data_IF_552949529284
#
_entry.id   IF_552949529284
#
_cell.length_a   1.000
_cell.length_b   1.000
_cell.length_c   1.000
_cell.angle_alpha   90.00
_cell.angle_beta   90.00
_cell.angle_gamma   90.00
#
_symmetry.space_group_name_H-M   'P 1'
#
loop_
_entity.id
_entity.type
_entity.pdbx_description
1 polymer ?
#
# COMPACT_ATOMS: atom_id res chain seq x y z
N UNK A 1 3.60 20.00 -34.94
CA UNK A 1 3.73 18.38 -34.87
C UNK A 1 5.65 18.51 -34.99
N UNK A 2 6.16 18.05 -33.82
CA UNK A 2 7.77 18.49 -33.71
C UNK A 2 8.67 17.21 -34.56
N UNK A 3 10.31 17.33 -35.39
CA UNK A 3 10.13 16.04 -36.48
C UNK A 3 10.39 14.85 -35.60
N UNK A 4 10.47 14.89 -34.12
CA UNK A 4 10.29 13.88 -33.51
C UNK A 4 9.83 12.92 -33.86
N UNK A 5 8.38 13.85 -33.67
CA UNK A 5 7.21 13.23 -33.29
C UNK A 5 6.72 12.21 -34.85
N UNK A 6 6.99 12.75 -35.76
CA UNK A 6 6.73 12.82 -37.15
C UNK A 6 7.24 11.41 -37.72
N UNK A 7 8.39 11.49 -36.98
CA UNK A 7 9.59 10.33 -37.04
C UNK A 7 9.17 8.71 -36.54
N UNK A 8 8.64 9.53 -34.93
CA UNK A 8 7.82 8.03 -34.07
C UNK A 8 6.65 7.20 -34.89
N UNK A 9 6.05 8.38 -35.61
CA UNK A 9 4.64 7.84 -36.15
C UNK A 9 4.77 7.06 -37.35
N UNK A 10 6.04 7.67 -38.09
CA UNK A 10 6.66 6.73 -39.00
C UNK A 10 6.65 5.08 -39.02
N UNK A 11 6.31 4.55 -37.93
CA UNK A 11 6.61 3.06 -37.60
C UNK A 11 5.43 2.71 -37.02
N UNK A 12 5.23 1.61 -37.11
CA UNK A 12 3.96 0.74 -36.32
C UNK A 12 3.88 1.27 -34.68
N UNK A 13 5.10 0.60 -33.91
CA UNK A 13 4.95 0.68 -32.15
C UNK A 13 5.33 2.32 -32.22
N UNK A 14 5.86 3.09 -32.69
CA UNK A 14 6.36 4.67 -32.50
C UNK A 14 4.47 4.97 -32.36
N UNK A 15 3.62 4.60 -33.76
CA UNK A 15 2.69 5.41 -33.50
C UNK A 15 1.59 5.04 -32.37
N UNK A 16 1.86 3.69 -32.55
CA UNK A 16 0.75 3.08 -31.19
C UNK A 16 1.68 4.05 -29.33
N UNK A 17 2.70 3.76 -29.21
CA UNK A 17 3.62 4.57 -28.05
C UNK A 17 2.89 6.30 -28.44
N UNK A 18 3.01 7.03 -29.32
CA UNK A 18 2.02 7.89 -29.53
C UNK A 18 0.85 8.08 -29.27
N UNK A 19 0.09 7.00 -29.55
CA UNK A 19 -1.47 7.11 -29.36
C UNK A 19 -1.72 7.07 -28.08
N UNK A 20 -0.92 6.09 -27.17
CA UNK A 20 -0.94 6.20 -25.90
C UNK A 20 -0.70 7.48 -25.18
N UNK A 21 0.38 7.71 -25.30
CA UNK A 21 1.21 9.28 -24.75
C UNK A 21 0.00 10.57 -24.85
N UNK A 22 -1.06 10.33 -26.34
CA UNK A 22 -2.27 11.14 -26.07
C UNK A 22 -3.70 10.74 -26.22
N UNK A 23 -3.64 9.59 -25.28
CA UNK A 23 -5.19 9.14 -24.77
C UNK A 23 -5.78 8.77 -26.80
N UNK A 24 -5.20 8.15 -27.45
CA UNK A 24 -6.26 8.14 -28.97
C UNK A 24 -6.17 6.78 -29.39
N UNK A 25 -6.99 6.18 -28.42
CA UNK A 25 -7.38 5.05 -29.15
C UNK A 25 -7.06 4.35 -30.80
N UNK A 26 -7.58 5.23 -31.69
CA UNK A 26 -7.99 5.13 -32.98
C UNK A 26 -6.41 5.30 -33.79
N UNK A 27 -5.53 6.00 -33.01
CA UNK A 27 -4.18 5.96 -33.05
C UNK A 27 -3.19 4.71 -32.62
N UNK A 28 -3.73 3.98 -31.66
CA UNK A 28 -3.39 2.93 -31.13
C UNK A 28 -3.66 1.14 -32.10
N UNK A 29 -5.07 1.51 -32.35
CA UNK A 29 -5.59 0.12 -33.09
C UNK A 29 -4.89 0.82 -34.82
N UNK A 30 -4.79 1.48 -35.13
CA UNK A 30 -4.27 1.67 -36.61
C UNK A 30 -2.56 1.55 -36.30
N UNK A 31 -2.02 1.60 -35.52
CA UNK A 31 -0.95 1.23 -35.02
C UNK A 31 -0.28 -0.73 -34.98
N UNK A 32 -1.07 -1.46 -34.47
CA UNK A 32 -1.54 -2.34 -33.94
C UNK A 32 -1.61 -3.24 -35.26
N UNK A 33 -2.83 -2.83 -36.31
CA UNK A 33 -2.92 -2.89 -37.04
C UNK A 33 -2.24 -2.99 -38.20
N UNK A 34 -1.08 -2.43 -38.38
CA UNK A 34 -0.35 -2.17 -39.33
C UNK A 34 0.98 -3.22 -38.91
N UNK A 35 1.48 -2.86 -37.46
CA UNK A 35 2.23 -3.86 -37.07
C UNK A 35 2.22 -5.01 -37.09
N UNK A 36 0.62 -5.84 -36.88
CA UNK A 36 0.40 -6.95 -37.40
C UNK A 36 -0.06 -7.35 -38.97
N UNK A 37 -0.03 -6.84 -39.80
CA UNK A 37 0.37 -6.52 -41.36
C UNK A 37 2.09 -7.04 -41.88
N UNK A 38 2.99 -6.36 -40.97
CA UNK A 38 4.20 -6.43 -41.28
C UNK A 38 4.76 -7.71 -41.14
N UNK A 39 4.60 -8.24 -39.67
CA UNK A 39 5.10 -9.51 -38.92
C UNK A 39 4.71 -9.77 -37.60
N UNK A 40 4.70 -10.93 -37.49
CA UNK A 40 4.46 -11.11 -35.76
C UNK A 40 5.74 -10.36 -34.71
N UNK A 41 6.68 -10.11 -35.28
CA UNK A 41 7.24 -9.29 -34.39
C UNK A 41 7.26 -8.32 -33.76
N UNK A 42 6.68 -6.97 -35.19
CA UNK A 42 6.02 -6.13 -35.64
C UNK A 42 5.06 -5.98 -34.71
N UNK A 43 4.22 -6.57 -34.56
CA UNK A 43 3.24 -6.88 -33.70
C UNK A 43 3.32 -7.15 -32.02
N UNK A 44 4.56 -7.69 -31.59
CA UNK A 44 4.46 -8.55 -30.31
C UNK A 44 5.36 -7.19 -29.88
N UNK A 45 6.29 -6.03 -30.33
CA UNK A 45 6.84 -5.08 -30.23
C UNK A 45 5.69 -3.65 -30.17
N UNK A 46 4.94 -3.56 -31.01
CA UNK A 46 3.68 -2.72 -30.75
C UNK A 46 2.88 -3.21 -29.99
N UNK A 47 2.72 -4.21 -29.32
CA UNK A 47 1.63 -4.73 -28.47
C UNK A 47 2.84 -4.65 -27.30
N UNK A 48 3.38 -4.72 -27.05
CA UNK A 48 4.57 -5.04 -25.71
C UNK A 48 4.80 -3.07 -25.45
N UNK A 49 5.03 -2.22 -26.13
CA UNK A 49 5.00 -0.80 -25.84
C UNK A 49 3.60 -0.21 -26.02
N UNK A 50 2.74 -0.77 -27.03
CA UNK A 50 1.50 -0.21 -26.20
C UNK A 50 0.66 -0.54 -24.34
N UNK A 51 0.25 -1.73 -24.26
CA UNK A 51 0.46 -2.19 -23.02
C UNK A 51 1.24 -1.31 -22.07
N UNK A 52 2.55 -1.39 -21.83
CA UNK A 52 3.47 -0.56 -21.06
C UNK A 52 3.13 1.01 -20.97
N UNK A 53 2.63 1.82 -22.44
CA UNK A 53 2.13 2.85 -22.49
C UNK A 53 1.32 3.23 -22.14
N UNK A 54 -0.11 2.25 -22.36
CA UNK A 54 -1.37 2.65 -21.54
C UNK A 54 -1.60 2.68 -20.06
N UNK A 55 -0.52 0.96 -19.43
CA UNK A 55 -0.55 1.25 -17.89
C UNK A 55 -0.33 2.25 -17.47
N UNK A 56 0.89 2.73 -18.27
CA UNK A 56 2.09 4.22 -17.53
C UNK A 56 1.56 5.54 -17.52
N UNK A 57 0.46 5.55 -18.44
CA UNK A 57 -0.82 6.78 -18.27
C UNK A 57 -2.39 6.45 -17.69
N UNK A 58 -2.37 5.87 -17.45
CA UNK A 58 -3.72 5.24 -16.41
C UNK A 58 -4.98 5.26 -17.80
N UNK A 59 -4.64 4.85 -18.81
CA UNK A 59 -5.26 4.96 -19.93
C UNK A 59 -6.47 3.84 -19.77
N UNK A 60 -7.51 3.58 -19.09
CA UNK A 60 -8.40 2.32 -19.12
C UNK A 60 -8.55 1.32 -20.56
N UNK A 61 -8.84 2.70 -21.32
CA UNK A 61 -9.97 2.11 -22.47
C UNK A 61 -8.72 1.50 -23.43
N UNK A 62 -7.99 2.77 -23.24
CA UNK A 62 -6.36 1.63 -24.31
C UNK A 62 -5.58 0.41 -23.85
N UNK A 63 -6.01 0.49 -22.03
CA UNK A 63 -5.16 -0.95 -21.65
C UNK A 63 -6.48 -2.08 -21.93
N UNK A 64 -7.71 -1.87 -22.09
CA UNK A 64 -8.92 -2.47 -22.17
C UNK A 64 -8.90 -2.92 -23.59
N UNK A 65 -8.98 -1.77 -24.52
CA UNK A 65 -8.53 -2.39 -25.56
C UNK A 65 -7.25 -3.49 -25.99
N UNK A 66 -6.28 -3.13 -25.60
CA UNK A 66 -4.92 -4.34 -25.65
C UNK A 66 -4.94 -5.36 -24.86
N UNK A 67 -5.78 -4.93 -23.63
CA UNK A 67 -6.24 -6.55 -23.22
C UNK A 67 -7.40 -7.63 -23.65
N UNK A 68 -8.09 -6.58 -24.37
CA UNK A 68 -9.59 -7.71 -23.89
C UNK A 68 -9.57 -8.09 -26.09
N UNK A 69 -9.33 -7.05 -26.74
CA UNK A 69 -9.10 -7.34 -28.27
C UNK A 69 -7.96 -7.44 -28.64
N UNK A 70 -6.38 -6.81 -28.32
CA UNK A 70 -5.36 -6.70 -29.31
C UNK A 70 -4.58 -8.58 -28.41
N UNK A 71 -4.94 -8.56 -27.71
CA UNK A 71 -4.33 -9.58 -27.06
C UNK A 71 -2.80 -9.21 -26.56
N UNK A 72 -2.57 -8.34 -25.98
CA UNK A 72 -0.89 -7.89 -25.66
C UNK A 72 -0.81 -8.61 -24.68
N UNK A 73 0.36 -9.05 -23.96
CA UNK A 73 1.23 -9.42 -23.66
C UNK A 73 1.06 -8.68 -22.17
N UNK A 74 1.27 -9.80 -20.59
CA UNK A 74 0.29 -9.32 -19.54
C UNK A 74 1.73 -8.81 -18.08
N UNK A 75 2.80 -9.09 -18.75
CA UNK A 75 3.94 -9.07 -18.24
C UNK A 75 4.23 -7.41 -17.50
N UNK A 76 3.36 -6.85 -17.97
CA UNK A 76 4.32 -5.22 -17.69
C UNK A 76 2.93 -4.67 -17.07
N UNK A 77 1.85 -5.55 -16.91
CA UNK A 77 0.59 -5.13 -16.17
C UNK A 77 0.90 -5.50 -14.40
N UNK A 78 1.21 -4.56 -13.74
CA UNK A 78 2.16 -4.56 -12.26
C UNK A 78 0.48 -3.77 -11.50
N UNK A 79 0.00 -4.73 -10.40
CA UNK A 79 -1.13 -4.51 -9.45
C UNK A 79 -1.04 -2.78 -9.07
N UNK A 80 0.51 -1.93 -9.22
CA UNK A 80 0.03 -0.77 -8.76
C UNK A 80 -0.45 0.37 -9.44
N UNK A 81 -0.40 -0.18 -10.82
CA UNK A 81 -1.17 0.47 -12.05
C UNK A 81 -2.59 0.33 -11.54
N UNK A 82 -2.80 -1.08 -11.81
CA UNK A 82 -4.53 -1.72 -11.48
C UNK A 82 -5.42 -1.30 -10.11
N UNK A 83 -4.32 -0.49 -9.32
CA UNK A 83 -4.77 0.48 -7.76
C UNK A 83 -5.16 1.81 -8.72
N UNK A 84 -4.92 2.48 -9.35
CA UNK A 84 -5.28 3.64 -10.13
C UNK A 84 -6.43 3.16 -10.99
N UNK A 85 -6.46 2.54 -11.92
CA UNK A 85 -7.43 1.92 -12.82
C UNK A 85 -8.48 0.81 -12.45
N UNK A 86 -9.87 2.13 -11.81
CA UNK A 86 -10.51 1.14 -10.55
C UNK A 86 -11.75 0.44 -11.56
N UNK A 87 -11.20 -0.28 -12.69
CA UNK A 87 -12.41 -0.89 -14.22
C UNK A 87 -12.45 -2.21 -13.91
N UNK A 88 -13.44 -2.38 -12.81
CA UNK A 88 -13.82 -4.16 -12.72
C UNK A 88 -13.98 -4.94 -14.32
N UNK A 89 -14.49 -4.08 -15.14
CA UNK A 89 -14.31 -4.79 -16.63
C UNK A 89 -12.70 -4.92 -17.09
N UNK A 90 -11.48 -4.17 -16.54
CA UNK A 90 -10.64 -4.29 -16.74
C UNK A 90 -9.88 -5.34 -16.15
N UNK A 91 -9.84 -5.19 -15.02
CA UNK A 91 -10.09 -6.36 -14.34
C UNK A 91 -10.17 -7.36 -14.28
N UNK A 92 -11.60 -8.56 -14.77
CA UNK A 92 -12.43 -9.17 -15.27
C UNK A 92 -11.94 -9.96 -16.75
N UNK A 93 -11.42 -8.51 -17.54
CA UNK A 93 -10.50 -9.18 -19.02
C UNK A 93 -9.25 -9.62 -18.67
N UNK A 94 -8.84 -8.97 -17.56
CA UNK A 94 -7.40 -9.27 -17.19
C UNK A 94 -6.93 -10.49 -17.04
N UNK A 95 -8.01 -11.08 -15.60
CA UNK A 95 -8.33 -12.25 -15.06
C UNK A 95 -8.49 -13.43 -16.27
N UNK A 96 -9.70 -12.96 -16.97
CA UNK A 96 -9.86 -14.19 -17.84
C UNK A 96 -8.83 -14.57 -19.00
N UNK A 97 -7.74 -13.54 -19.23
CA UNK A 97 -6.55 -14.13 -19.91
C UNK A 97 -5.56 -14.75 -18.98
N UNK A 98 -5.83 -14.72 -17.86
CA UNK A 98 -4.78 -15.50 -16.97
C UNK A 98 -3.76 -14.36 -16.09
N UNK A 99 -3.72 -13.33 -16.45
CA UNK A 99 -3.53 -12.63 -14.94
C UNK A 99 -3.84 -12.68 -13.58
N UNK A 100 -2.19 -13.27 -12.87
CA UNK A 100 -2.37 -13.66 -11.52
C UNK A 100 -2.59 -12.25 -10.69
N UNK A 101 -4.08 -12.19 -10.07
CA UNK A 101 -4.79 -11.52 -9.02
C UNK A 101 -4.17 -11.68 -7.66
N UNK A 102 -2.70 -12.25 -7.27
CA UNK A 102 -2.00 -12.44 -6.21
C UNK A 102 -0.70 -12.37 -6.69
N UNK A 103 -0.34 -11.87 -7.69
CA UNK A 103 0.92 -11.42 -8.28
C UNK A 103 1.30 -10.37 -7.52
N UNK A 104 2.43 -10.09 -7.37
CA UNK A 104 2.64 -8.63 -6.04
C UNK A 104 3.88 -7.70 -6.88
N UNK A 105 3.24 -6.35 -6.94
CA UNK A 105 3.91 -5.58 -7.54
C UNK A 105 5.33 -5.20 -7.44
N UNK A 106 6.07 -5.24 -8.36
CA UNK A 106 7.43 -4.98 -8.85
C UNK A 106 8.03 -3.65 -8.45
N UNK A 107 7.14 -2.90 -8.72
CA UNK A 107 6.99 -1.15 -8.49
C UNK A 107 6.84 -0.69 -7.27
N UNK A 108 7.37 -0.42 -6.99
CA UNK A 108 7.52 0.59 -5.43
C UNK A 108 8.66 1.50 -5.28
N UNK A 109 8.53 2.46 -4.88
CA UNK A 109 10.38 3.44 -4.46
C UNK A 109 10.24 3.05 -2.85
N UNK A 110 9.31 2.74 -2.34
CA UNK A 110 9.72 2.57 -0.78
C UNK A 110 9.80 0.75 -0.23
N UNK A 111 10.01 -0.16 -1.09
CA UNK A 111 10.11 -1.74 -1.20
C UNK A 111 9.25 -2.37 -0.65
N UNK A 112 7.83 -1.80 -0.65
CA UNK A 112 7.09 -3.02 -0.49
C UNK A 112 6.09 -3.75 -1.76
N UNK A 113 6.60 -4.98 -1.45
CA UNK A 113 5.96 -5.48 -2.69
C UNK A 113 4.39 -5.57 -2.60
N UNK A 114 3.48 -4.82 -2.52
CA UNK A 114 1.98 -5.25 -2.44
C UNK A 114 1.09 -5.61 -3.50
N UNK A 115 0.17 -6.67 -3.26
CA UNK A 115 -0.67 -7.10 -4.30
C UNK A 115 -1.74 -6.05 -4.17
N UNK A 116 -2.68 -6.27 -5.28
CA UNK A 116 -3.85 -5.67 -5.84
C UNK A 116 -4.77 -5.32 -4.46
N UNK A 117 -5.08 -5.90 -3.89
CA UNK A 117 -5.90 -6.03 -3.54
C UNK A 117 -5.37 -5.29 -1.41
N UNK A 118 -3.80 -5.69 -1.77
CA UNK A 118 -3.40 -4.49 -0.62
C UNK A 118 -3.30 -3.21 -0.91
N UNK A 119 -3.17 -2.73 -1.92
CA UNK A 119 -3.52 -1.67 -2.48
C UNK A 119 -4.96 -0.95 -2.25
N UNK A 120 -6.06 -1.35 -2.21
CA UNK A 120 -7.34 -1.12 -2.45
C UNK A 120 -8.13 -1.15 -0.98
N UNK A 121 -7.08 -1.65 0.15
CA UNK A 121 -7.59 -2.02 1.38
C UNK A 121 -8.37 -0.29 1.94
N UNK A 122 -8.95 0.32 1.73
CA UNK A 122 -9.84 1.25 2.08
C UNK A 122 -10.77 1.40 0.79
N UNK A 123 -11.22 0.81 0.30
CA UNK A 123 -12.66 0.36 -0.25
C UNK A 123 -13.22 -1.27 -0.46
N UNK A 124 -13.98 -1.23 0.62
CA UNK A 124 -14.75 -2.34 0.53
C UNK A 124 -15.10 -3.19 -0.58
N UNK A 125 -15.76 -2.19 -1.38
CA UNK A 125 -16.20 -3.02 -2.43
C UNK A 125 -15.43 -3.39 -3.46
N UNK A 126 -14.03 -3.13 -3.56
CA UNK A 126 -12.98 -3.59 -4.18
C UNK A 126 -12.94 -5.09 -3.68
N UNK A 127 -12.50 -4.83 -2.02
CA UNK A 127 -11.83 -5.83 -1.59
C UNK A 127 -12.73 -6.95 -1.86
N UNK A 128 -14.10 -7.07 -1.41
CA UNK A 128 -14.78 -7.92 -1.43
C UNK A 128 -14.94 -9.07 -2.87
N UNK A 129 -14.70 -7.51 -4.30
CA UNK A 129 -14.49 -7.62 -5.76
C UNK A 129 -13.60 -8.92 -5.74
N UNK A 130 -12.73 -8.49 -5.40
CA UNK A 130 -11.43 -9.09 -5.21
C UNK A 130 -11.03 -10.25 -4.79
N UNK A 131 -11.76 -10.61 -3.37
CA UNK A 131 -11.97 -12.13 -2.89
C UNK A 131 -12.66 -13.20 -3.59
N UNK A 132 -14.09 -12.30 -3.89
CA UNK A 132 -14.57 -12.74 -5.00
C UNK A 132 -14.14 -13.80 -5.84
N UNK A 133 -13.17 -13.20 -6.54
CA UNK A 133 -12.29 -13.44 -8.01
C UNK A 133 -11.05 -13.51 -7.79
N UNK A 134 -10.80 -14.35 -6.17
CA UNK A 134 -9.94 -15.27 -6.28
C UNK A 134 -8.73 -15.11 -5.72
N UNK A 135 -8.63 -13.00 -5.11
CA UNK A 135 -7.26 -12.99 -4.26
C UNK A 135 -7.21 -13.82 -2.92
N UNK A 136 -6.25 -13.94 -2.28
CA UNK A 136 -5.63 -14.76 -1.07
C UNK A 136 -6.36 -13.38 0.04
N UNK A 137 -5.85 -13.59 1.20
CA UNK A 137 -5.46 -13.10 2.27
C UNK A 137 -4.22 -13.29 2.43
N UNK A 138 -3.81 -14.29 2.31
CA UNK A 138 -2.18 -14.61 2.82
C UNK A 138 -1.69 -15.36 1.68
N UNK A 139 -0.39 -15.27 1.76
CA UNK A 139 0.54 -15.97 0.17
C UNK A 139 1.90 -16.59 1.00
N UNK A 140 1.65 -16.83 1.92
CA UNK A 140 3.04 -17.21 3.04
C UNK A 140 3.72 -16.87 3.13
N UNK A 141 4.09 -15.36 2.29
CA UNK A 141 5.00 -14.61 2.38
C UNK A 141 5.57 -14.47 4.26
N UNK A 142 7.21 -13.98 4.34
CA UNK A 142 7.85 -14.48 5.75
C UNK A 142 8.51 -12.99 5.97
N UNK A 143 8.35 -12.28 4.70
CA UNK A 143 9.19 -10.59 4.87
C UNK A 143 8.11 -9.80 5.42
N UNK A 144 7.32 -9.80 6.56
CA UNK A 144 6.68 -8.76 6.88
C UNK A 144 7.07 -7.75 6.92
N UNK A 145 8.45 -6.88 6.64
CA UNK A 145 8.64 -5.56 5.93
C UNK A 145 7.96 -4.90 5.03
N UNK A 146 8.75 -5.96 4.17
CA UNK A 146 8.24 -5.37 2.32
C UNK A 146 6.51 -5.91 2.10
N UNK A 147 6.92 -7.46 2.28
CA UNK A 147 5.57 -8.10 2.13
C UNK A 147 4.20 -8.18 3.59
N UNK A 148 3.87 -6.96 4.20
CA UNK A 148 3.13 -7.10 5.38
C UNK A 148 2.38 -7.42 5.05
N UNK A 149 1.55 -8.69 6.20
CA UNK A 149 -0.09 -8.90 6.09
C UNK A 149 -0.93 -7.78 6.04
N UNK A 150 -1.97 -8.25 5.26
CA UNK A 150 -2.89 -7.77 5.11
C UNK A 150 -4.02 -6.94 6.18
N UNK A 151 -3.59 -7.43 7.26
CA UNK A 151 -4.39 -6.77 8.73
C UNK A 151 -3.82 -5.57 8.88
N UNK A 152 -2.01 -5.48 8.86
CA UNK A 152 -1.42 -4.51 8.90
C UNK A 152 -1.68 -3.29 8.09
N UNK A 153 -2.20 -3.69 6.78
CA UNK A 153 -2.76 -2.76 5.57
C UNK A 153 -3.66 -2.38 5.89
N UNK A 154 -4.85 -2.92 6.36
CA UNK A 154 -6.06 -2.35 6.83
C UNK A 154 -6.00 -1.50 8.06
N UNK A 155 -4.80 -1.80 9.01
CA UNK A 155 -4.66 -1.15 10.21
C UNK A 155 -4.29 0.39 9.87
N UNK A 156 -3.37 0.26 8.65
CA UNK A 156 -2.32 1.48 8.14
C UNK A 156 -3.65 2.32 7.99
N UNK A 157 -5.01 2.16 7.05
CA UNK A 157 -5.56 2.88 6.60
C UNK A 157 -6.53 2.93 7.88
N UNK A 158 -6.54 2.37 8.75
CA UNK A 158 -7.44 2.59 9.61
C UNK A 158 -9.08 1.78 9.74
N UNK A 159 -9.61 1.39 8.73
CA UNK A 159 -11.11 0.81 9.02
C UNK A 159 -11.10 -0.50 9.76
N UNK A 160 -11.80 0.14 10.97
CA UNK A 160 -12.35 -0.92 12.21
C UNK A 160 -13.15 -2.45 11.08
N UNK A 161 -14.00 -1.74 10.73
CA UNK A 161 -15.33 -2.37 10.12
C UNK A 161 -14.27 -3.84 9.13
N UNK A 162 -13.67 -3.48 8.35
CA UNK A 162 -12.82 -3.92 6.84
C UNK A 162 -12.00 -5.13 8.07
N UNK A 163 -11.20 -4.20 9.09
CA UNK A 163 -10.59 -5.12 9.70
C UNK A 163 -10.82 -6.67 10.37
N UNK A 164 -12.37 -6.17 10.98
CA UNK A 164 -13.00 -7.34 11.80
C UNK A 164 -13.59 -8.14 10.93
N UNK A 165 -13.69 -7.87 9.80
CA UNK A 165 -14.23 -9.00 8.69
C UNK A 165 -13.43 -9.60 8.18
N UNK A 166 -12.23 -9.04 7.23
CA UNK A 166 -10.83 -9.85 7.25
C UNK A 166 -10.34 -11.10 8.56
N UNK A 167 -10.28 -10.08 9.62
CA UNK A 167 -9.60 -11.32 10.74
C UNK A 167 -10.61 -12.80 10.79
N UNK A 168 -11.90 -12.33 10.61
CA UNK A 168 -13.26 -13.42 10.38
C UNK A 168 -12.81 -14.30 9.23
N UNK A 169 -12.61 -13.78 8.29
CA UNK A 169 -11.91 -14.63 7.17
C UNK A 169 -10.76 -15.26 7.14
N UNK A 170 -9.83 -14.79 8.31
CA UNK A 170 -8.57 -15.98 8.72
C UNK A 170 -7.74 -15.22 8.37
N UNK A 171 -7.70 -13.83 7.99
CA UNK A 171 -6.50 -12.65 7.53
C UNK A 171 -5.30 -12.63 8.53
N UNK A 172 -4.00 -13.17 8.18
CA UNK A 172 -3.04 -13.14 9.33
C UNK A 172 -2.44 -11.94 9.82
N UNK A 173 -2.19 -12.17 10.96
CA UNK A 173 -2.00 -10.73 12.01
C UNK A 173 -0.14 -10.71 11.71
N UNK A 174 -0.40 -9.29 11.56
CA UNK A 174 1.29 -8.49 11.41
C UNK A 174 1.94 -7.95 12.46
N UNK A 175 3.03 -7.64 12.86
CA UNK A 175 3.48 -7.46 14.21
C UNK A 175 4.03 -6.30 14.12
N UNK A 176 3.21 -5.60 13.35
CA UNK A 176 3.13 -4.01 13.33
C UNK A 176 1.98 -3.09 13.08
N UNK A 177 0.95 -3.75 13.33
CA UNK A 177 -0.43 -3.10 12.89
C UNK A 177 -0.67 -1.88 14.24
N UNK A 178 -0.32 -2.19 15.24
CA UNK A 178 -0.51 -1.09 16.19
C UNK A 178 0.68 -0.07 16.00
N UNK A 179 1.70 0.00 15.77
CA UNK A 179 2.78 1.05 15.21
C UNK A 179 2.17 2.07 13.99
N UNK A 180 1.94 1.44 12.73
CA UNK A 180 1.50 1.94 11.70
C UNK A 180 0.04 2.19 12.00
N UNK A 181 -0.54 1.98 12.48
CA UNK A 181 -1.83 2.97 13.14
C UNK A 181 -1.78 3.94 13.76
N UNK A 182 -0.42 3.86 14.54
CA UNK A 182 -0.16 5.18 15.80
C UNK A 182 0.09 6.02 15.03
N UNK A 183 0.88 5.55 13.88
CA UNK A 183 1.77 6.48 13.71
C UNK A 183 0.41 7.73 12.59
N UNK A 184 -0.25 6.80 11.55
CA UNK A 184 -1.47 7.66 10.74
C UNK A 184 -2.30 8.15 11.69
N UNK A 185 -2.64 7.84 13.27
CA UNK A 185 -3.41 8.58 13.94
C UNK A 185 -2.87 10.26 14.41
N UNK A 186 -1.77 10.33 14.28
CA UNK A 186 -0.85 11.45 14.43
C UNK A 186 -1.70 12.45 13.22
N UNK A 187 -1.95 12.41 12.48
CA UNK A 187 -2.80 12.99 11.14
C UNK A 187 -4.38 13.07 11.55
N UNK A 188 -4.50 12.47 13.29
CA UNK A 188 -6.30 12.87 13.74
C UNK A 188 -6.99 12.21 12.94
N UNK A 189 -7.03 10.45 12.28
CA UNK A 189 -7.94 10.31 11.41
C UNK A 189 -8.23 8.63 11.89
N UNK A 190 -7.02 8.26 12.65
CA UNK A 190 -7.41 6.45 12.78
C UNK A 190 -7.16 6.31 13.95
N UNK A 191 -7.48 7.27 15.29
CA UNK A 191 -7.68 6.65 16.66
C UNK A 191 -8.43 5.87 16.66
N UNK A 192 -9.61 5.66 16.01
CA UNK A 192 -10.52 4.19 16.29
C UNK A 192 -9.77 3.39 16.09
N UNK A 193 -9.17 2.72 14.97
CA UNK A 193 -8.10 1.78 15.02
C UNK A 193 -7.02 1.31 16.34
N UNK A 194 -6.41 2.86 16.18
CA UNK A 194 -5.57 2.24 17.69
C UNK A 194 -6.07 1.89 18.78
N UNK A 195 -7.66 2.60 19.05
CA UNK A 195 -8.66 1.38 20.25
C UNK A 195 -8.96 0.55 20.42
N UNK A 196 -9.23 0.51 18.60
CA UNK A 196 -9.95 -0.82 18.58
C UNK A 196 -8.53 -2.01 18.75
N UNK A 197 -7.38 -1.62 18.07
CA UNK A 197 -6.26 -2.79 18.50
C UNK A 197 -5.46 -3.10 20.02
N UNK A 198 -5.93 -1.66 20.85
CA UNK A 198 -5.44 -2.22 22.06
C UNK A 198 -6.27 -2.77 22.71
N UNK A 199 -7.98 -2.13 22.86
CA UNK A 199 -9.04 -2.43 23.44
C UNK A 199 -9.44 -4.07 23.27
N UNK A 200 -9.73 -4.17 22.01
CA UNK A 200 -9.96 -5.37 21.61
C UNK A 200 -9.09 -6.71 21.22
N UNK A 201 -8.28 -5.94 20.24
CA UNK A 201 -7.72 -7.29 19.89
C UNK A 201 -6.21 -7.48 21.30
N UNK A 202 -5.60 -6.51 21.83
CA UNK A 202 -5.29 -6.71 22.87
C UNK A 202 -3.24 -6.06 22.67
N UNK A 203 -3.61 -5.69 21.69
CA UNK A 203 -2.06 -5.50 21.37
C UNK A 203 -0.60 -4.93 22.52
N UNK A 204 -0.16 -5.44 22.69
CA UNK A 204 0.92 -5.08 23.65
C UNK A 204 1.45 -3.29 23.26
N UNK A 205 1.19 -2.58 24.10
CA UNK A 205 1.41 -1.33 24.06
C UNK A 205 3.68 -0.63 23.95
N UNK A 206 3.73 -2.06 24.37
CA UNK A 206 4.83 -2.01 25.16
C UNK A 206 6.02 -2.97 24.05
N UNK A 207 5.55 -3.41 22.88
CA UNK A 207 5.78 -4.01 21.93
C UNK A 207 6.77 -3.57 20.72
N UNK A 208 8.22 -4.02 20.79
CA UNK A 208 9.37 -3.54 19.90
C UNK A 208 8.67 -3.37 18.08
N UNK A 209 8.68 -2.38 17.81
CA UNK A 209 8.47 -2.62 16.30
C UNK A 209 10.16 -3.46 15.37
N UNK A 210 9.93 -4.80 15.05
CA UNK A 210 10.60 -5.29 14.62
C UNK A 210 10.48 -6.85 14.62
N UNK A 211 10.64 -7.74 13.22
CA UNK A 211 10.70 -9.27 13.52
C UNK A 211 12.16 -9.58 13.71
N UNK A 212 11.94 -11.40 13.25
CA UNK A 212 13.12 -11.40 13.51
C UNK A 212 13.81 -11.89 11.86
N UNK A 213 13.18 -11.12 10.94
CA UNK A 213 13.75 -11.10 9.45
C UNK A 213 14.04 -9.61 9.65
N UNK A 214 13.53 -8.70 10.15
CA UNK A 214 13.60 -7.44 10.14
C UNK A 214 14.56 -6.92 10.88
N UNK A 215 14.95 -7.59 12.19
CA UNK A 215 16.72 -7.51 12.65
C UNK A 215 18.24 -8.34 11.82
N UNK A 216 17.36 -9.03 10.87
CA UNK A 216 19.07 -9.60 9.99
C UNK A 216 19.08 -8.68 8.93
N UNK A 217 18.09 -8.10 8.19
CA UNK A 217 18.02 -6.95 7.04
C UNK A 217 19.30 -5.42 7.32
N UNK A 218 20.64 -5.71 7.63
CA UNK A 218 22.12 -4.89 7.49
C UNK A 218 21.39 -3.28 8.13
N UNK A 219 20.48 -3.74 8.64
CA UNK A 219 20.22 -2.08 9.48
C UNK A 219 20.27 -1.61 11.14
N UNK A 220 20.10 -3.11 11.17
CA UNK A 220 20.48 -3.18 13.05
C UNK A 220 19.75 -1.64 13.93
N UNK A 221 18.51 -1.57 13.15
CA UNK A 221 17.51 -0.61 13.67
C UNK A 221 16.78 -1.25 14.90
N UNK A 222 16.45 -1.10 15.69
CA UNK A 222 15.82 -1.18 16.80
C UNK A 222 14.77 -0.40 16.38
N UNK A 223 13.61 -0.53 16.03
CA UNK A 223 12.34 0.84 15.57
C UNK A 223 11.51 0.56 16.91
N UNK A 224 11.29 1.72 17.80
CA UNK A 224 10.75 1.68 19.33
C UNK A 224 9.40 1.13 19.34
N UNK A 225 9.02 1.42 20.45
CA UNK A 225 7.35 0.72 21.03
C UNK A 225 6.37 1.53 20.10
N UNK A 226 5.05 1.43 20.29
CA UNK A 226 4.13 2.20 19.41
C UNK A 226 4.18 3.78 19.62
N UNK A 227 4.81 3.97 21.29
CA UNK A 227 4.71 5.27 21.70
C UNK A 227 5.61 6.34 20.95
N UNK A 228 7.12 5.29 20.54
CA UNK A 228 8.07 6.52 19.74
C UNK A 228 7.49 6.63 18.49
N UNK A 229 6.48 5.88 17.46
CA UNK A 229 6.25 6.21 16.23
C UNK A 229 4.79 7.41 16.70
N UNK A 230 4.48 7.60 17.69
CA UNK A 230 3.63 8.70 18.02
C UNK A 230 4.27 10.05 18.01
N UNK A 231 5.55 9.95 18.17
CA UNK A 231 6.16 11.01 18.85
C UNK A 231 7.10 11.65 17.35
N UNK A 232 7.06 10.67 16.10
CA UNK A 232 7.91 11.04 15.31
C UNK A 232 8.10 12.18 14.68
N UNK A 233 6.51 13.10 14.53
CA UNK A 233 6.53 14.64 13.73
C UNK A 233 6.49 15.44 15.12
N UNK A 234 6.67 16.32 14.36
CA UNK A 234 6.72 17.74 15.65
C UNK A 234 5.58 18.29 16.03
N UNK A 235 4.64 17.71 14.96
CA UNK A 235 2.85 18.05 15.54
C UNK A 235 1.88 16.77 15.39
N UNK A 236 0.91 16.63 16.51
CA UNK A 236 0.06 15.88 16.33
C UNK A 236 0.34 14.75 17.08
N UNK A 237 -0.13 13.43 17.45
CA UNK A 237 0.08 12.24 18.31
C UNK A 237 -0.24 12.50 19.73
N UNK A 238 -0.62 13.64 20.24
CA UNK A 238 -0.98 13.91 21.52
C UNK A 238 -2.38 12.88 21.98
N UNK A 239 -2.89 12.68 21.30
CA UNK A 239 -4.11 11.46 21.24
C UNK A 239 -3.50 10.18 21.71
N UNK A 240 -2.76 10.08 20.53
CA UNK A 240 -2.20 8.61 20.83
C UNK A 240 -0.96 8.65 22.19
N UNK A 241 -0.39 9.31 21.72
CA UNK A 241 0.47 9.40 23.34
C UNK A 241 -0.62 8.98 24.39
N UNK A 242 -1.25 10.09 24.66
CA UNK A 242 -2.24 9.54 25.83
C UNK A 242 -2.66 8.59 26.30
N UNK A 243 -3.30 8.29 24.89
CA UNK A 243 -4.37 6.65 25.15
C UNK A 243 -3.05 5.57 25.45
N UNK A 244 -2.00 6.12 24.91
CA UNK A 244 -1.07 4.99 25.16
C UNK A 244 -0.17 4.62 26.53
N UNK A 245 -0.03 5.56 27.10
CA UNK A 245 -0.19 6.17 28.56
C UNK A 245 -0.81 5.53 29.89
N UNK A 246 -1.95 5.64 29.23
CA UNK A 246 -3.70 5.18 29.68
C UNK A 246 -3.21 3.62 29.62
N UNK A 247 -2.96 3.37 28.82
CA UNK A 247 -2.81 1.82 28.63
C UNK A 247 -1.16 1.04 28.59
N UNK A 248 -0.76 2.00 30.15
CA UNK A 248 0.91 1.77 30.37
C UNK A 248 2.26 1.54 29.43
N UNK A 249 1.71 2.27 28.14
CA UNK A 249 3.10 2.53 27.85
C UNK A 249 4.28 3.31 28.43
N UNK A 250 5.52 2.50 28.35
CA UNK A 250 6.57 2.70 29.51
C UNK A 250 7.36 4.14 28.13
N UNK A 251 7.62 5.17 28.84
CA UNK A 251 8.08 6.50 28.08
C UNK A 251 9.64 5.97 28.23
N UNK A 252 10.28 5.23 29.20
CA UNK A 252 11.42 5.04 29.40
C UNK A 252 12.06 3.49 28.76
N UNK A 253 11.55 2.78 27.95
CA UNK A 253 11.20 1.60 27.21
C UNK A 253 12.79 1.16 27.52
N UNK A 254 13.42 0.37 28.11
CA UNK A 254 14.94 -0.38 27.72
C UNK A 254 15.99 0.81 27.24
N UNK A 255 15.29 1.39 28.53
CA UNK A 255 16.56 2.79 28.76
C UNK A 255 16.51 4.11 27.43
N UNK A 256 15.63 3.79 26.67
CA UNK A 256 15.03 4.86 25.99
C UNK A 256 14.56 5.81 26.53
N UNK A 257 14.61 7.38 26.09
CA UNK A 257 13.87 8.40 26.91
C UNK A 257 12.92 9.24 25.99
N UNK A 258 11.63 8.82 25.69
CA UNK A 258 10.77 9.57 24.49
C UNK A 258 10.77 10.66 24.89
N UNK A 259 10.34 11.56 25.97
CA UNK A 259 10.57 12.99 26.15
C UNK A 259 11.26 13.72 25.84
N UNK A 260 13.10 12.94 25.42
CA UNK A 260 14.18 13.64 25.61
C UNK A 260 13.82 13.46 23.56
N UNK A 261 13.56 12.26 23.15
CA UNK A 261 12.85 12.65 21.70
C UNK A 261 11.66 13.04 21.15
N UNK A 262 10.71 13.66 21.72
CA UNK A 262 9.87 14.37 21.69
C UNK A 262 10.21 16.10 22.04
N UNK A 263 11.59 16.26 22.76
CA UNK A 263 12.26 17.51 22.82
C UNK A 263 12.88 18.12 21.65
N UNK A 264 13.58 16.65 21.00
CA UNK A 264 14.43 16.90 19.76
C UNK A 264 13.48 17.41 18.99
N UNK A 265 11.77 16.27 18.75
CA UNK A 265 11.37 17.12 17.73
C UNK A 265 10.48 18.13 17.71
N UNK A 266 10.73 19.06 18.65
CA UNK A 266 9.67 20.35 19.27
C UNK A 266 8.93 19.96 19.09
N UNK A 267 7.98 18.93 19.66
CA UNK A 267 6.50 18.27 19.76
C UNK A 267 5.91 18.97 21.06
N UNK A 268 5.26 20.21 20.98
CA UNK A 268 5.26 20.75 22.20
C UNK A 268 4.01 20.24 23.01
N UNK A 269 2.65 19.75 22.00
CA UNK A 269 1.63 19.07 22.33
C UNK A 269 2.21 17.49 22.94
N UNK A 270 2.86 16.95 22.30
CA UNK A 270 3.11 15.75 22.75
C UNK A 270 4.20 16.11 24.55
N UNK A 271 4.72 16.92 24.41
CA UNK A 271 5.69 17.05 25.73
C UNK A 271 4.57 17.39 26.95
N UNK A 272 3.67 18.25 26.82
CA UNK A 272 2.38 19.00 27.66
C UNK A 272 1.87 17.64 28.10
N UNK A 273 1.66 16.74 27.02
CA UNK A 273 0.94 14.78 27.37
C UNK A 273 1.95 14.14 28.38
N UNK A 274 3.14 14.04 28.32
CA UNK A 274 4.07 13.48 29.15
C UNK A 274 4.46 14.34 29.59
N UNK A 275 4.29 15.44 30.45
CA UNK A 275 4.68 16.24 31.73
C UNK A 275 3.29 16.04 32.17
N UNK A 276 2.02 15.69 31.71
CA UNK A 276 1.12 14.89 32.70
C UNK A 276 0.87 13.97 33.55
N UNK A 277 1.45 13.22 32.35
CA UNK A 277 1.41 11.71 32.47
C UNK A 277 2.84 11.71 34.23
N UNK A 278 3.86 12.13 33.85
CA UNK A 278 4.82 12.64 34.91
C UNK A 278 4.35 13.17 36.48
N UNK A 279 3.40 14.29 36.31
CA UNK A 279 2.95 14.66 37.32
C UNK A 279 1.94 13.76 38.04
N UNK A 280 1.33 12.51 37.05
CA UNK A 280 0.45 11.62 37.73
C UNK A 280 -0.85 12.09 37.38
N UNK A 281 -1.01 12.92 36.71
CA UNK A 281 -2.65 13.11 35.83
C UNK A 281 -3.36 12.36 34.92
N UNK A 282 -2.67 11.18 34.29
CA UNK A 282 -3.21 10.42 33.49
C UNK A 282 -3.25 8.74 33.82
N UNK A 283 -4.05 8.38 34.67
CA UNK A 283 -4.15 7.54 35.26
C UNK A 283 -3.99 6.11 34.18
N UNK A 284 -3.34 5.60 34.66
CA UNK A 284 -3.05 4.16 34.09
C UNK A 284 -3.69 2.87 34.48
N UNK A 285 -4.45 2.49 33.24
CA UNK A 285 -5.43 1.67 33.58
C UNK A 285 -4.83 0.35 33.94
N UNK A 286 -5.06 -0.63 34.81
CA UNK A 286 -4.72 -2.04 35.18
C UNK A 286 -5.42 -2.99 34.29
N UNK A 287 -5.11 -3.86 33.58
CA UNK A 287 -5.56 -4.79 32.38
C UNK A 287 -5.95 -5.71 33.65
N UNK A 288 -7.27 -5.99 33.72
CA UNK A 288 -7.58 -7.18 34.61
C UNK A 288 -7.79 -8.39 34.11
#
# INVERSE_FOLDING_TARGET
>A
MDAAEERRRAIPAGLVVSGCGRHCLEDVRRGVNWAAKKSPRHLADALQKGIRGAVREFDEEITFYLVAEAEAPLEDVDPWHLSFMKSLRLWEALIKRGWNINQRSTREPQNKRYRLIDFVCNREDLVDWLLDHGATLDDGEKDTYFTPPILQVVAENGSVDLYKRLQKLGAPHGPRELHVAVKKSCLGIHMPMVRFLVDEIGCDVNQLDGDEYFNVSYTNMFYGPPLWWAIQDSTGGEDAVRFLLQRGADPYLNGMDFMKDAEKRKNTGVLEVMQEWKDGKIPVQKKD
#
